data_IF_391949776547
#
_entry.id   IF_391949776547
#
_cell.length_a   1.000
_cell.length_b   1.000
_cell.length_c   1.000
_cell.angle_alpha   90.00
_cell.angle_beta   90.00
_cell.angle_gamma   90.00
#
_symmetry.space_group_name_H-M   'P 1'
#
loop_
_entity.id
_entity.type
_entity.pdbx_description
1 polymer ?
#
# COMPACT_ATOMS: atom_id res chain seq x y z
N UNK A 1 28.35 17.36 -34.95
CA UNK A 1 28.99 17.33 -33.53
C UNK A 1 28.09 18.60 -32.80
N UNK A 2 27.61 18.12 -31.51
CA UNK A 2 27.23 19.40 -30.80
C UNK A 2 25.81 19.64 -31.04
N UNK A 3 25.15 19.48 -30.12
CA UNK A 3 24.25 19.62 -28.69
C UNK A 3 23.26 20.54 -29.34
N UNK A 4 21.74 19.64 -29.78
CA UNK A 4 20.51 20.80 -29.44
C UNK A 4 19.74 20.57 -28.27
N UNK A 5 19.63 21.19 -27.29
CA UNK A 5 18.76 20.85 -25.83
C UNK A 5 17.63 21.01 -26.02
N UNK A 6 16.55 20.09 -25.97
CA UNK A 6 14.94 20.22 -26.50
C UNK A 6 14.64 19.96 -24.58
N UNK A 7 14.12 21.41 -24.59
CA UNK A 7 13.30 21.42 -23.42
C UNK A 7 12.01 20.72 -23.67
N UNK A 8 11.91 19.64 -22.48
CA UNK A 8 10.42 18.73 -22.87
C UNK A 8 9.63 19.16 -21.50
N UNK A 9 8.81 20.11 -21.97
CA UNK A 9 7.65 21.15 -20.64
C UNK A 9 6.76 19.58 -19.89
N UNK A 10 7.05 19.05 -19.07
CA UNK A 10 6.38 18.27 -18.32
C UNK A 10 4.98 18.30 -17.87
N UNK A 11 3.92 18.11 -18.36
CA UNK A 11 2.80 18.60 -18.08
C UNK A 11 1.99 17.11 -16.46
N UNK A 12 2.49 16.94 -16.02
CA UNK A 12 1.94 15.81 -15.27
C UNK A 12 1.20 16.36 -14.33
N UNK A 13 -0.08 16.00 -15.00
CA UNK A 13 -1.34 16.39 -14.50
C UNK A 13 -2.22 15.36 -14.15
N UNK A 14 -2.06 14.32 -12.98
CA UNK A 14 -2.42 13.26 -12.39
C UNK A 14 -3.95 13.62 -11.86
N UNK A 15 -4.77 13.72 -13.15
CA UNK A 15 -6.36 13.73 -13.00
C UNK A 15 -7.14 13.02 -12.10
N UNK A 16 -7.71 12.70 -11.25
CA UNK A 16 -8.22 11.53 -10.59
C UNK A 16 -9.36 11.53 -10.64
N UNK A 17 -10.35 11.20 -12.20
CA UNK A 17 -11.58 11.47 -12.18
C UNK A 17 -12.28 10.19 -11.59
N UNK A 18 -13.48 10.51 -11.26
CA UNK A 18 -14.69 10.05 -10.26
C UNK A 18 -15.71 9.16 -10.93
N UNK A 19 -15.80 8.18 -10.40
CA UNK A 19 -17.22 6.95 -10.07
C UNK A 19 -17.04 6.26 -8.74
N UNK A 20 -17.11 6.35 -7.76
CA UNK A 20 -18.36 6.44 -7.10
C UNK A 20 -18.31 7.60 -5.80
N UNK A 21 -19.05 7.84 -5.64
CA UNK A 21 -19.88 9.06 -4.38
C UNK A 21 -18.79 8.99 -3.26
N UNK A 22 -18.26 10.45 -3.45
CA UNK A 22 -17.57 11.05 -1.96
C UNK A 22 -17.33 10.54 -0.68
N UNK A 23 -16.25 10.80 -0.47
CA UNK A 23 -15.85 11.49 1.54
C UNK A 23 -14.44 12.75 0.78
N UNK A 24 -14.32 12.49 -0.13
CA UNK A 24 -13.06 13.10 -0.79
C UNK A 24 -13.35 14.89 -0.84
N UNK A 25 -14.51 15.06 -1.54
CA UNK A 25 -14.86 16.77 -1.51
C UNK A 25 -15.27 17.01 -0.39
N UNK A 26 -15.56 16.85 0.03
CA UNK A 26 -15.54 17.22 1.95
C UNK A 26 -14.32 17.66 2.32
N UNK A 27 -13.03 16.33 2.47
CA UNK A 27 -11.92 16.72 2.74
C UNK A 27 -11.32 17.62 2.18
N UNK A 28 -11.59 17.84 1.07
CA UNK A 28 -10.82 19.21 0.32
C UNK A 28 -11.08 20.41 0.62
N UNK A 29 -12.24 20.51 0.92
CA UNK A 29 -13.28 21.86 1.05
C UNK A 29 -12.65 22.02 2.54
N UNK A 30 -12.72 20.98 3.21
CA UNK A 30 -12.13 21.16 4.97
C UNK A 30 -11.04 21.74 4.72
N UNK A 31 -9.66 21.27 4.33
CA UNK A 31 -8.46 21.23 4.15
C UNK A 31 -8.08 22.61 3.66
N UNK A 32 -8.87 22.92 2.78
CA UNK A 32 -8.80 24.72 2.07
C UNK A 32 -9.28 25.55 3.21
N UNK A 33 -10.93 25.19 3.88
CA UNK A 33 -11.19 26.13 5.15
C UNK A 33 -10.15 26.42 6.17
N UNK A 34 -9.27 24.92 6.80
CA UNK A 34 -8.64 24.66 7.57
C UNK A 34 -7.32 25.57 7.51
N UNK A 35 -6.83 26.14 6.41
CA UNK A 35 -5.96 27.39 6.76
C UNK A 35 -6.20 28.69 6.53
N UNK A 36 -7.70 29.02 6.87
CA UNK A 36 -8.40 30.28 6.98
C UNK A 36 -8.85 30.59 8.43
N UNK A 37 -8.37 29.83 9.74
CA UNK A 37 -8.94 30.09 10.64
C UNK A 37 -7.97 30.04 11.93
N UNK A 38 -7.92 31.04 12.13
CA UNK A 38 -6.53 31.13 13.42
C UNK A 38 -7.56 30.76 14.70
N UNK A 39 -6.55 30.78 15.79
CA UNK A 39 -6.52 30.09 17.27
C UNK A 39 -7.41 30.19 17.99
N UNK A 40 -8.81 29.27 17.91
CA UNK A 40 -9.60 29.04 18.66
C UNK A 40 -9.31 27.44 18.84
N UNK A 41 -9.53 26.89 20.48
CA UNK A 41 -9.58 25.90 20.56
C UNK A 41 -10.61 24.54 19.79
N UNK A 42 -10.14 23.69 18.71
CA UNK A 42 -10.90 23.37 17.91
C UNK A 42 -11.11 21.70 18.39
N UNK A 43 -12.45 21.64 18.65
CA UNK A 43 -12.64 20.45 18.66
C UNK A 43 -13.00 19.51 17.29
N UNK A 44 -12.58 18.36 17.02
CA UNK A 44 -12.41 18.00 15.43
C UNK A 44 -13.77 17.08 15.36
N UNK A 45 -14.96 17.40 13.95
CA UNK A 45 -15.50 16.40 14.15
C UNK A 45 -15.05 14.89 13.42
N UNK A 46 -15.26 13.98 14.32
CA UNK A 46 -15.27 12.74 14.05
C UNK A 46 -16.26 12.29 12.85
N UNK A 47 -16.48 11.27 11.63
CA UNK A 47 -18.01 11.02 11.30
C UNK A 47 -17.79 9.44 11.70
N UNK A 48 -18.35 9.55 13.59
CA UNK A 48 -18.95 7.86 13.63
C UNK A 48 -20.44 7.87 14.24
N UNK A 49 -20.86 6.94 13.68
CA UNK A 49 -22.21 6.60 13.96
C UNK A 49 -21.96 6.61 15.77
N UNK A 50 -23.01 7.58 16.01
CA UNK A 50 -23.31 7.41 17.57
C UNK A 50 -23.78 6.23 18.14
N UNK A 51 -23.17 5.75 19.17
CA UNK A 51 -24.34 4.49 19.66
C UNK A 51 -25.92 5.27 20.05
N UNK A 52 -26.53 4.38 20.40
CA UNK A 52 -28.36 4.54 20.35
C UNK A 52 -28.70 4.83 21.16
N UNK A 53 -27.85 5.57 22.60
CA UNK A 53 -27.95 6.63 24.00
C UNK A 53 -27.87 7.70 23.19
N UNK A 54 -27.55 8.68 22.27
CA UNK A 54 -27.75 9.98 22.22
C UNK A 54 -26.27 10.97 22.55
N UNK A 55 -25.55 9.89 22.51
CA UNK A 55 -23.88 10.56 22.86
C UNK A 55 -23.19 10.74 21.14
N UNK A 56 -23.21 11.96 21.41
CA UNK A 56 -22.23 12.43 19.98
C UNK A 56 -21.27 11.91 19.67
N UNK A 57 -21.24 10.85 18.53
CA UNK A 57 -20.17 9.84 18.09
C UNK A 57 -18.31 10.61 18.55
N UNK A 58 -17.96 11.18 19.57
CA UNK A 58 -16.68 11.87 19.67
C UNK A 58 -16.37 10.45 20.77
N UNK A 59 -15.17 10.31 20.16
CA UNK A 59 -14.02 9.15 21.49
C UNK A 59 -13.46 10.37 21.53
N UNK A 60 -13.01 10.51 22.81
CA UNK A 60 -12.47 11.65 23.56
C UNK A 60 -10.97 10.98 23.46
N UNK A 61 -10.05 11.44 23.44
CA UNK A 61 -8.29 11.46 23.05
C UNK A 61 -7.93 10.40 24.23
N UNK A 62 -8.53 10.90 25.49
CA UNK A 62 -8.27 9.71 26.57
C UNK A 62 -8.43 8.53 26.23
N UNK A 63 -9.82 7.79 25.56
CA UNK A 63 -10.57 6.95 25.47
C UNK A 63 -9.20 6.25 24.28
N UNK A 64 -8.69 6.61 23.87
CA UNK A 64 -7.54 6.24 22.76
C UNK A 64 -6.21 5.66 23.90
N UNK A 65 -5.91 6.45 24.65
CA UNK A 65 -4.75 5.69 25.93
C UNK A 65 -4.93 4.70 26.80
N UNK A 66 -6.30 5.39 27.43
CA UNK A 66 -6.60 4.33 28.64
C UNK A 66 -7.01 2.78 28.32
N UNK A 67 -7.36 2.28 27.17
CA UNK A 67 -7.77 1.46 26.96
C UNK A 67 -7.16 -0.19 27.13
N UNK A 68 -5.56 0.09 26.81
CA UNK A 68 -4.79 -0.78 27.07
C UNK A 68 -4.25 -1.30 27.68
N UNK A 69 -4.50 -0.46 29.21
CA UNK A 69 -4.44 -1.32 30.82
C UNK A 69 -5.27 -1.90 31.24
N UNK A 70 -6.54 -2.39 30.72
CA UNK A 70 -7.56 -3.22 31.26
C UNK A 70 -7.51 -4.20 30.96
N UNK A 71 -6.80 -5.18 30.27
CA UNK A 71 -6.61 -6.55 29.91
C UNK A 71 -6.08 -7.22 31.23
N UNK A 72 -6.03 -6.64 32.28
CA UNK A 72 -5.90 -7.72 33.29
C UNK A 72 -6.56 -7.41 34.58
N UNK A 73 -7.38 -6.90 34.84
CA UNK A 73 -8.19 -6.08 35.95
C UNK A 73 -9.14 -7.46 36.85
N UNK A 74 -7.99 -8.13 37.68
CA UNK A 74 -8.50 -9.10 38.98
C UNK A 74 -9.45 -8.21 39.92
N UNK A 75 -10.71 -8.45 40.68
CA UNK A 75 -11.56 -7.64 40.97
C UNK A 75 -10.72 -6.60 42.36
N UNK A 76 -11.26 -5.32 42.75
CA UNK A 76 -11.22 -4.23 43.42
C UNK A 76 -11.29 -5.20 44.77
N UNK A 77 -10.50 -5.66 46.10
CA UNK A 77 -11.14 -5.31 47.22
C UNK A 77 -10.85 -4.01 47.97
N UNK A 78 -12.12 -3.78 48.43
CA UNK A 78 -12.77 -2.61 48.82
C UNK A 78 -11.69 -2.35 50.29
N UNK A 79 -11.46 -0.89 49.73
CA UNK A 79 -11.03 -0.43 51.31
C UNK A 79 -9.50 0.49 51.27
N UNK A 80 -9.58 1.46 50.38
CA UNK A 80 -8.33 2.88 51.15
C UNK A 80 -8.86 4.19 50.48
N UNK A 81 -9.22 4.91 50.91
CA UNK A 81 -8.98 6.33 50.40
C UNK A 81 -7.76 7.03 50.27
N UNK A 82 -7.67 7.25 48.73
CA UNK A 82 -6.36 7.96 47.91
C UNK A 82 -6.75 9.61 47.84
N UNK A 83 -5.98 10.24 48.32
CA UNK A 83 -6.10 11.85 47.79
C UNK A 83 -6.01 12.01 46.59
N UNK A 84 -5.88 13.71 46.10
CA UNK A 84 -5.61 13.90 44.54
C UNK A 84 -4.71 12.99 44.05
N UNK A 85 -4.56 12.04 43.32
CA UNK A 85 -3.72 11.84 42.89
C UNK A 85 -3.83 12.44 41.32
N UNK A 86 -2.41 13.40 41.27
CA UNK A 86 -2.44 14.27 39.67
C UNK A 86 -2.33 13.26 38.68
N UNK A 87 -3.50 13.10 38.19
CA UNK A 87 -3.60 12.41 36.77
C UNK A 87 -2.07 12.88 35.82
N UNK A 88 -1.77 11.69 36.77
CA UNK A 88 -0.06 11.36 35.44
C UNK A 88 -0.70 10.82 33.86
N UNK A 89 -0.22 11.54 33.27
CA UNK A 89 -0.28 11.13 31.44
C UNK A 89 -0.07 10.01 31.87
N UNK A 90 -1.25 8.69 31.76
CA UNK A 90 -0.26 7.35 31.64
C UNK A 90 0.32 7.73 30.10
N UNK A 91 2.10 7.45 30.03
CA UNK A 91 2.78 7.82 29.09
C UNK A 91 2.26 6.50 28.47
N UNK A 92 2.48 6.78 26.83
CA UNK A 92 3.03 5.77 25.80
C UNK A 92 4.28 4.97 25.83
N UNK A 93 4.48 4.00 26.78
CA UNK A 93 6.03 3.58 27.47
C UNK A 93 6.59 2.74 26.62
N UNK A 94 6.11 1.80 25.51
CA UNK A 94 6.14 0.73 24.57
C UNK A 94 5.95 1.07 23.23
N UNK A 95 6.66 0.72 22.29
CA UNK A 95 6.34 0.34 21.00
C UNK A 95 5.02 -0.40 20.47
N UNK A 96 4.56 -0.97 21.42
CA UNK A 96 3.21 -1.91 21.30
C UNK A 96 2.12 -1.14 21.54
N UNK A 97 2.15 -0.10 22.68
CA UNK A 97 1.39 0.58 22.88
C UNK A 97 0.90 1.94 22.18
N UNK A 98 2.30 2.35 21.94
CA UNK A 98 2.54 3.32 20.68
C UNK A 98 1.67 2.80 19.05
N UNK A 99 1.60 1.99 18.92
CA UNK A 99 1.46 0.75 17.51
C UNK A 99 -0.08 0.99 18.05
N UNK A 100 -0.68 0.42 18.92
CA UNK A 100 -2.20 0.49 19.42
C UNK A 100 -2.86 1.46 19.18
N UNK A 101 -2.60 2.95 19.98
CA UNK A 101 -3.06 3.88 19.72
C UNK A 101 -2.72 4.12 18.34
N UNK A 102 -1.90 4.43 17.64
CA UNK A 102 -1.86 4.52 16.09
C UNK A 102 -2.39 3.60 15.18
N UNK A 103 -2.90 2.74 15.78
CA UNK A 103 -4.07 2.14 14.82
C UNK A 103 -5.35 2.23 14.80
N UNK A 104 -5.55 2.26 16.43
CA UNK A 104 -6.60 3.25 16.89
C UNK A 104 -7.59 3.86 15.93
N UNK A 105 -6.03 5.09 16.59
CA UNK A 105 -6.58 6.28 15.61
C UNK A 105 -6.96 6.29 14.25
N UNK A 106 -5.99 5.62 13.30
CA UNK A 106 -6.23 4.97 11.97
C UNK A 106 -7.57 4.76 12.13
N UNK A 107 -8.17 3.98 12.74
CA UNK A 107 -9.31 3.37 12.50
C UNK A 107 -10.48 4.28 12.60
N UNK A 108 -10.30 4.63 13.25
CA UNK A 108 -11.54 5.57 14.05
C UNK A 108 -10.99 7.45 13.02
N UNK A 109 -10.54 7.20 12.19
CA UNK A 109 -9.91 7.82 11.17
C UNK A 109 -9.76 9.55 12.13
N UNK A 110 -8.74 9.55 12.76
CA UNK A 110 -8.65 10.75 13.86
C UNK A 110 -7.66 11.84 12.87
N UNK A 111 -8.10 12.83 12.61
CA UNK A 111 -6.85 13.20 11.96
C UNK A 111 -6.36 14.42 12.61
N UNK A 112 -6.45 14.38 14.03
CA UNK A 112 -5.59 15.58 14.84
C UNK A 112 -4.35 15.36 15.23
N UNK A 113 -3.84 16.47 14.45
CA UNK A 113 -2.31 17.06 14.40
C UNK A 113 -0.72 16.62 15.13
N UNK A 114 -2.15 17.10 16.45
CA UNK A 114 -1.34 16.94 17.90
C UNK A 114 -1.08 15.49 18.48
N UNK A 115 -2.23 15.16 18.44
CA UNK A 115 -2.20 13.74 18.69
C UNK A 115 -1.11 12.68 17.56
N UNK A 116 -0.70 12.97 16.26
CA UNK A 116 0.37 12.60 15.24
C UNK A 116 1.47 13.10 15.64
N UNK A 117 1.36 14.28 16.04
CA UNK A 117 2.89 14.41 16.32
C UNK A 117 3.17 14.07 18.01
N UNK A 118 2.51 13.86 19.03
CA UNK A 118 2.88 13.26 19.81
C UNK A 118 3.35 11.47 19.98
N UNK A 119 2.40 11.06 18.79
CA UNK A 119 3.14 9.53 18.69
C UNK A 119 4.59 9.25 17.86
N UNK A 120 4.66 10.94 16.96
CA UNK A 120 6.06 10.94 15.95
C UNK A 120 7.02 11.13 17.44
N UNK A 121 6.83 11.78 18.01
CA UNK A 121 7.79 12.55 19.00
C UNK A 121 8.59 11.03 20.24
N UNK A 122 6.96 10.12 20.56
CA UNK A 122 7.36 9.57 21.38
C UNK A 122 7.95 7.81 20.36
N UNK A 123 7.71 8.09 19.13
CA UNK A 123 8.96 6.68 18.50
C UNK A 123 9.58 7.48 18.33
N UNK A 124 10.34 8.70 18.46
CA UNK A 124 11.58 9.34 18.60
C UNK A 124 12.40 8.93 19.71
N UNK A 125 12.02 8.90 20.72
CA UNK A 125 12.47 8.61 21.97
C UNK A 125 12.53 6.71 22.52
N UNK A 126 11.63 5.97 22.12
CA UNK A 126 11.14 4.99 21.07
C UNK A 126 12.23 4.28 20.76
N UNK A 127 12.98 4.54 20.05
CA UNK A 127 13.04 4.21 18.42
C UNK A 127 14.52 2.89 17.97
N UNK A 128 15.06 3.26 19.61
CA UNK A 128 15.60 1.72 19.88
C UNK A 128 15.39 0.52 19.95
N UNK A 129 13.55 0.67 20.60
CA UNK A 129 13.32 -0.56 21.26
C UNK A 129 12.35 -0.96 20.16
N UNK A 130 12.40 -0.79 18.82
CA UNK A 130 11.36 -1.02 18.00
C UNK A 130 12.06 -2.21 17.43
N UNK A 131 11.04 -3.25 16.81
CA UNK A 131 11.44 -4.18 16.27
C UNK A 131 11.31 -4.08 14.56
N UNK A 132 11.80 -4.83 13.66
CA UNK A 132 11.88 -4.18 12.14
C UNK A 132 10.14 -4.00 11.63
N UNK A 133 9.15 -5.37 11.89
CA UNK A 133 7.66 -5.34 11.56
C UNK A 133 7.08 -4.19 11.87
N UNK A 134 7.43 -3.97 13.38
CA UNK A 134 6.95 -2.22 14.10
C UNK A 134 7.15 -0.88 13.21
N UNK A 135 8.30 -1.12 12.83
CA UNK A 135 8.98 0.71 12.22
C UNK A 135 7.71 0.04 10.61
N UNK A 136 7.98 -1.27 9.94
CA UNK A 136 7.19 -1.04 8.88
C UNK A 136 5.62 -0.62 9.26
N UNK A 137 5.62 -1.27 10.52
CA UNK A 137 3.70 -0.99 10.72
C UNK A 137 3.70 0.78 10.80
N UNK A 138 4.57 1.15 11.72
CA UNK A 138 4.48 2.30 12.14
C UNK A 138 4.21 3.46 11.03
N UNK A 139 5.08 3.36 10.03
CA UNK A 139 5.53 3.76 9.00
C UNK A 139 4.24 3.93 7.68
N UNK A 140 3.73 2.44 7.81
CA UNK A 140 2.35 2.09 7.05
C UNK A 140 1.14 3.05 7.39
N UNK A 141 0.83 3.29 8.88
CA UNK A 141 -0.44 3.71 9.77
C UNK A 141 0.10 5.17 9.32
N UNK A 142 1.07 5.73 9.41
CA UNK A 142 1.13 7.16 9.17
C UNK A 142 0.80 7.49 7.65
N UNK A 143 0.89 6.53 6.54
CA UNK A 143 0.79 6.78 5.46
C UNK A 143 -0.10 6.83 5.06
N UNK A 144 -1.11 5.79 5.50
CA UNK A 144 -2.38 5.44 5.26
C UNK A 144 -3.28 6.68 6.18
N UNK A 145 -3.49 7.22 7.07
CA UNK A 145 -3.73 8.61 7.73
C UNK A 145 -2.99 9.75 6.79
N UNK A 146 -2.49 9.98 5.79
CA UNK A 146 -1.78 10.85 5.44
C UNK A 146 -1.05 12.19 5.88
N UNK A 147 -0.45 11.66 7.16
CA UNK A 147 0.04 12.75 7.34
C UNK A 147 1.78 12.41 7.60
N UNK A 148 2.50 13.57 6.97
CA UNK A 148 3.78 13.28 6.88
C UNK A 148 4.94 14.03 8.01
N UNK A 149 5.64 13.23 8.88
CA UNK A 149 6.61 13.11 9.53
C UNK A 149 8.37 12.72 8.53
N UNK A 150 8.60 13.95 8.45
CA UNK A 150 9.99 13.64 7.42
C UNK A 150 11.29 12.78 8.24
N UNK A 151 11.20 13.03 9.97
CA UNK A 151 12.56 12.37 10.35
C UNK A 151 11.77 11.06 10.84
N UNK A 152 10.86 10.83 10.59
CA UNK A 152 9.70 9.51 10.89
C UNK A 152 10.50 8.73 9.55
N UNK A 153 10.61 8.66 8.29
CA UNK A 153 10.80 7.80 7.20
C UNK A 153 13.01 7.78 7.29
N UNK A 154 13.69 8.95 7.52
CA UNK A 154 14.76 8.79 8.05
C UNK A 154 15.26 7.82 9.36
N UNK A 155 14.32 7.82 10.55
CA UNK A 155 14.70 6.96 11.31
C UNK A 155 14.26 5.33 10.82
N UNK A 156 13.10 5.05 9.80
CA UNK A 156 12.44 4.23 9.70
C UNK A 156 13.96 3.16 8.52
N UNK A 157 14.42 4.10 7.91
CA UNK A 157 15.50 3.96 7.15
C UNK A 157 16.84 3.48 7.80
N UNK A 158 16.91 4.15 8.57
CA UNK A 158 18.37 3.86 9.48
C UNK A 158 18.43 2.65 10.31
N UNK A 159 16.88 2.45 10.65
CA UNK A 159 16.80 1.16 11.93
C UNK A 159 16.49 0.09 10.51
N UNK A 160 15.70 0.14 9.88
CA UNK A 160 15.47 -1.40 8.69
C UNK A 160 16.29 -1.25 8.31
N UNK A 161 17.80 -0.54 7.16
CA UNK A 161 18.29 -0.70 6.27
C UNK A 161 18.98 -2.39 6.36
N UNK A 162 19.12 -2.77 7.59
CA UNK A 162 20.06 -3.80 7.75
C UNK A 162 19.50 -5.19 8.39
N UNK A 163 18.12 -5.02 8.92
CA UNK A 163 17.18 -5.68 9.05
C UNK A 163 16.19 -6.21 7.93
N UNK A 164 16.44 -5.84 6.58
CA UNK A 164 15.20 -6.18 5.69
C UNK A 164 14.90 -7.85 5.41
N UNK A 165 16.23 -8.54 5.76
CA UNK A 165 16.23 -10.31 5.46
C UNK A 165 14.95 -10.37 6.01
N UNK A 166 14.78 -10.16 7.40
CA UNK A 166 14.14 -10.51 8.38
C UNK A 166 12.24 -10.21 8.19
N UNK A 167 12.08 -9.45 7.19
CA UNK A 167 10.84 -8.50 7.02
C UNK A 167 10.18 -9.86 6.26
N UNK A 168 8.69 -10.06 6.07
CA UNK A 168 8.07 -10.76 5.14
C UNK A 168 7.73 -10.10 3.57
N UNK A 169 7.30 -10.17 2.54
CA UNK A 169 7.03 -10.01 1.30
C UNK A 169 6.21 -8.67 1.50
N UNK A 170 5.30 -9.03 2.10
CA UNK A 170 4.02 -8.21 2.44
C UNK A 170 4.86 -6.99 3.27
N UNK A 171 5.39 -6.81 4.15
CA UNK A 171 6.44 -6.16 4.76
C UNK A 171 7.20 -5.29 3.88
N UNK A 172 7.98 -5.73 3.35
CA UNK A 172 8.92 -4.86 2.10
C UNK A 172 7.42 -4.07 1.57
N UNK A 173 6.81 -5.02 0.69
CA UNK A 173 5.89 -4.48 -0.22
C UNK A 173 4.89 -2.72 0.37
N UNK A 174 4.68 -3.20 1.54
CA UNK A 174 4.04 -2.12 2.81
C UNK A 174 5.31 -1.22 3.12
N UNK A 175 6.13 -1.57 3.36
CA UNK A 175 7.39 -0.77 3.46
C UNK A 175 7.73 0.57 2.35
N UNK A 176 8.11 -0.14 0.83
CA UNK A 176 8.00 0.44 -0.11
C UNK A 176 7.28 1.24 -1.19
N UNK A 177 5.77 0.76 -0.47
CA UNK A 177 4.68 1.42 -1.13
C UNK A 177 4.53 2.97 -0.06
N UNK A 178 4.94 2.78 0.95
CA UNK A 178 4.89 3.62 2.10
C UNK A 178 5.72 4.72 1.49
N UNK A 179 7.10 4.45 1.49
CA UNK A 179 8.44 5.74 1.26
C UNK A 179 7.65 6.14 -0.36
N UNK A 180 7.74 5.25 -1.27
CA UNK A 180 6.93 5.42 -2.82
C UNK A 180 5.66 6.87 -2.44
N UNK A 181 4.99 6.39 -1.26
CA UNK A 181 3.66 7.05 -1.40
C UNK A 181 4.35 9.01 -1.19
N UNK A 182 5.35 9.07 -0.07
CA UNK A 182 5.91 10.43 0.32
C UNK A 182 6.66 11.12 -0.65
N UNK A 183 6.79 9.86 -1.81
CA UNK A 183 7.80 10.34 -2.88
C UNK A 183 9.43 10.52 -1.79
N UNK A 184 9.43 9.91 -0.91
CA UNK A 184 11.17 9.92 -0.50
C UNK A 184 11.46 8.14 -0.91
N UNK A 185 12.61 8.10 -1.72
CA UNK A 185 13.05 7.04 -2.32
C UNK A 185 14.62 6.84 -1.98
N UNK A 186 15.10 6.55 -0.54
CA UNK A 186 16.21 6.20 -0.44
C UNK A 186 16.64 5.26 -1.12
N UNK A 187 17.78 5.29 -2.34
CA UNK A 187 18.82 4.55 -3.09
C UNK A 187 18.82 3.03 -2.41
N UNK A 188 19.98 2.92 -1.35
CA UNK A 188 20.31 2.08 -0.63
C UNK A 188 19.37 1.48 -0.05
N UNK A 189 18.04 1.94 0.50
CA UNK A 189 16.91 1.20 0.75
C UNK A 189 16.14 0.22 -0.28
N UNK A 190 16.20 0.63 -1.32
CA UNK A 190 15.24 0.10 -2.63
C UNK A 190 16.15 -0.95 -3.00
N UNK A 191 17.67 -0.38 -3.45
CA UNK A 191 18.53 -1.43 -3.81
C UNK A 191 18.54 -2.64 -2.83
N UNK A 192 18.19 -2.47 -1.24
CA UNK A 192 18.10 -3.64 -0.83
C UNK A 192 17.04 -4.26 -0.71
N UNK A 193 15.98 -3.86 -0.79
CA UNK A 193 14.78 -4.21 -0.80
C UNK A 193 14.69 -5.07 -1.97
N UNK A 194 15.14 -4.83 -2.99
CA UNK A 194 14.83 -5.55 -4.30
C UNK A 194 16.03 -6.61 -4.41
N UNK A 195 17.53 -6.71 -3.77
CA UNK A 195 17.90 -7.60 -3.68
C UNK A 195 17.66 -8.99 -2.54
N UNK A 196 16.86 -8.26 -1.21
CA UNK A 196 16.13 -9.20 -0.62
C UNK A 196 15.19 -10.26 -1.19
N UNK A 197 14.39 -9.43 -2.26
CA UNK A 197 13.37 -10.02 -2.75
C UNK A 197 13.49 -10.55 -4.09
N UNK A 198 14.92 -10.72 -4.63
CA UNK A 198 15.67 -11.60 -5.92
C UNK A 198 16.23 -12.08 -5.24
N UNK A 199 17.12 -12.17 -4.31
CA UNK A 199 17.35 -13.62 -3.39
C UNK A 199 16.58 -14.34 -3.23
N UNK A 200 15.76 -14.02 -2.37
CA UNK A 200 14.93 -15.13 -1.63
C UNK A 200 13.95 -16.18 -3.05
N UNK A 201 13.79 -15.17 -4.00
CA UNK A 201 12.79 -15.98 -5.65
C UNK A 201 13.73 -16.42 -6.08
N UNK A 202 15.11 -16.34 -5.99
CA UNK A 202 16.06 -17.00 -6.34
C UNK A 202 16.27 -18.51 -6.01
N UNK A 203 16.23 -18.89 -4.74
CA UNK A 203 16.37 -19.37 -3.17
C UNK A 203 15.07 -20.25 -3.50
N UNK A 204 14.21 -19.97 -3.16
CA UNK A 204 12.98 -20.78 -3.91
C UNK A 204 12.81 -21.41 -4.76
N UNK A 205 13.00 -20.68 -5.76
CA UNK A 205 13.41 -21.52 -7.34
C UNK A 205 14.13 -22.81 -7.37
N UNK A 206 15.70 -22.65 -6.73
CA UNK A 206 16.79 -23.97 -6.05
C UNK A 206 16.12 -25.43 -5.92
N UNK A 207 15.13 -24.57 -4.87
CA UNK A 207 14.44 -25.82 -3.67
C UNK A 207 13.28 -26.28 -4.57
N UNK A 208 12.83 -25.72 -5.77
CA UNK A 208 11.84 -26.81 -6.71
C UNK A 208 12.64 -27.90 -7.61
N UNK A 209 13.56 -28.89 -6.27
CA UNK A 209 14.41 -29.98 -7.17
C UNK A 209 13.32 -30.59 -8.00
N UNK A 210 13.92 -31.15 -9.55
CA UNK A 210 13.36 -31.74 -10.52
C UNK A 210 12.72 -33.04 -10.30
N UNK A 211 12.81 -33.06 -8.92
CA UNK A 211 12.03 -34.98 -8.82
C UNK A 211 10.59 -35.13 -8.19
N UNK A 212 10.08 -35.71 -9.22
CA UNK A 212 8.65 -36.65 -9.27
C UNK A 212 7.57 -35.88 -9.60
N UNK A 213 7.05 -35.73 -10.63
CA UNK A 213 5.36 -35.44 -11.50
C UNK A 213 4.53 -36.30 -10.85
N UNK A 214 4.76 -37.17 -9.95
CA UNK A 214 4.23 -38.76 -9.42
C UNK A 214 3.71 -38.62 -7.82
N UNK A 215 3.84 -37.34 -6.82
CA UNK A 215 3.85 -37.48 -5.42
C UNK A 215 2.03 -36.59 -5.53
N UNK A 216 1.06 -37.28 -5.45
CA UNK A 216 -0.07 -36.90 -4.96
C UNK A 216 0.00 -36.89 -3.09
N UNK A 217 -0.09 -34.94 -3.38
CA UNK A 217 0.03 -34.85 -2.08
C UNK A 217 -1.21 -35.26 -1.16
N UNK A 218 -0.88 -35.92 -0.17
CA UNK A 218 -2.46 -36.82 0.53
C UNK A 218 -3.38 -35.90 1.04
N UNK A 219 -4.45 -35.99 0.09
CA UNK A 219 -5.96 -35.45 0.79
C UNK A 219 -5.83 -35.53 2.42
N UNK A 220 -5.77 -34.54 2.89
CA UNK A 220 -6.07 -33.68 4.00
C UNK A 220 -7.53 -33.44 4.08
N UNK A 221 -8.66 -33.41 5.01
CA UNK A 221 -9.78 -33.35 3.76
C UNK A 221 -10.22 -31.73 4.44
N UNK A 222 -9.63 -30.91 4.87
CA UNK A 222 -9.77 -29.91 6.18
C UNK A 222 -9.00 -28.54 5.49
N UNK A 223 -8.08 -28.72 4.13
CA UNK A 223 -7.08 -27.40 3.78
C UNK A 223 -7.40 -26.24 2.75
N UNK A 224 -8.80 -26.51 2.05
CA UNK A 224 -8.98 -26.18 0.40
C UNK A 224 -9.04 -24.74 0.50
N UNK A 225 -9.29 -24.16 1.77
CA UNK A 225 -9.04 -22.43 1.96
C UNK A 225 -7.97 -21.32 2.31
N UNK A 226 -7.22 -22.04 2.64
CA UNK A 226 -5.20 -21.88 2.89
C UNK A 226 -4.48 -21.52 1.71
N UNK A 227 -5.18 -22.00 0.14
CA UNK A 227 -3.88 -21.95 -0.88
C UNK A 227 -4.27 -20.49 -1.51
N UNK A 228 -5.56 -20.64 -1.66
CA UNK A 228 -6.03 -19.01 -2.05
C UNK A 228 -5.97 -17.72 -1.60
N UNK A 229 -5.97 -17.49 -0.87
CA UNK A 229 -5.61 -16.42 0.18
C UNK A 229 -3.98 -15.94 -0.15
N UNK A 230 -3.37 -17.15 -0.17
CA UNK A 230 -1.60 -16.93 -0.08
C UNK A 230 -1.51 -16.24 -1.23
N UNK A 231 -1.85 -16.96 -2.36
CA UNK A 231 -1.83 -16.56 -3.73
C UNK A 231 -2.44 -14.93 -4.11
N UNK A 232 -3.53 -14.89 -3.77
CA UNK A 232 -3.66 -13.86 -3.40
C UNK A 232 -2.75 -12.41 -3.05
N UNK A 233 -2.39 -13.08 -1.36
CA UNK A 233 -1.80 -11.96 -0.79
C UNK A 233 -0.28 -11.40 -1.79
N UNK A 234 0.34 -12.58 -1.85
CA UNK A 234 1.47 -12.72 -2.73
C UNK A 234 1.15 -11.80 -3.88
N UNK A 235 0.16 -11.68 -4.79
CA UNK A 235 0.04 -10.99 -6.17
C UNK A 235 -0.32 -9.58 -5.78
N UNK A 236 -0.96 -9.00 -4.66
CA UNK A 236 -1.18 -7.97 -4.01
C UNK A 236 0.58 -7.53 -3.59
N UNK A 237 1.09 -7.79 -2.56
CA UNK A 237 2.50 -7.64 -2.15
C UNK A 237 2.99 -7.08 -3.31
N UNK A 238 3.16 -8.02 -4.44
CA UNK A 238 4.03 -7.90 -5.69
C UNK A 238 3.31 -6.44 -6.64
N UNK A 239 2.27 -6.32 -6.71
CA UNK A 239 1.39 -5.11 -7.13
C UNK A 239 2.04 -3.80 -6.37
N UNK A 240 1.76 -3.68 -4.97
CA UNK A 240 2.66 -3.23 -4.42
C UNK A 240 3.80 -2.47 -4.54
N UNK A 241 4.60 -3.60 -4.55
CA UNK A 241 5.96 -3.54 -4.60
C UNK A 241 6.37 -2.73 -6.22
N UNK A 242 6.19 -3.59 -7.39
CA UNK A 242 6.56 -3.11 -8.36
C UNK A 242 5.91 -1.42 -8.57
N UNK A 243 4.66 -1.42 -7.62
CA UNK A 243 3.87 0.02 -8.15
C UNK A 243 4.69 1.18 -7.65
N UNK A 244 5.29 1.06 -6.23
CA UNK A 244 5.89 1.74 -5.43
C UNK A 244 7.58 1.63 -6.31
N UNK A 245 7.95 0.94 -6.83
CA UNK A 245 9.33 1.28 -7.79
C UNK A 245 9.37 2.28 -8.65
N UNK A 246 8.42 1.90 -9.30
CA UNK A 246 7.95 2.63 -10.71
C UNK A 246 7.39 4.12 -10.68
N UNK A 247 6.73 4.38 -9.03
CA UNK A 247 6.28 5.28 -8.27
C UNK A 247 7.48 5.98 -8.07
N UNK A 248 8.70 5.73 -7.72
CA UNK A 248 10.35 6.17 -7.10
C UNK A 248 11.03 6.28 -8.25
N UNK A 249 10.25 5.94 -10.02
CA UNK A 249 11.39 5.32 -10.79
C UNK A 249 13.18 4.61 -10.72
N UNK A 250 12.72 4.20 -9.37
CA UNK A 250 13.46 2.76 -9.45
C UNK A 250 13.70 1.70 -10.26
N UNK A 251 14.35 1.73 -11.36
CA UNK A 251 14.68 0.87 -12.39
C UNK A 251 15.43 0.18 -11.62
N UNK A 252 14.33 -1.83 -11.52
CA UNK A 252 15.79 -2.82 -10.99
C UNK A 252 15.28 -3.96 -11.81
N UNK A 253 15.76 -4.57 -13.28
CA UNK A 253 15.33 -4.85 -14.06
C UNK A 253 15.36 -6.54 -13.24
N UNK A 254 16.44 -6.82 -13.16
CA UNK A 254 16.56 -8.56 -12.41
C UNK A 254 15.65 -8.68 -11.37
N UNK A 255 14.92 -7.72 -10.36
CA UNK A 255 13.91 -7.65 -9.42
C UNK A 255 12.24 -8.56 -10.30
N UNK A 256 11.97 -7.24 -11.21
CA UNK A 256 10.97 -7.46 -12.38
C UNK A 256 11.22 -7.93 -12.90
N UNK A 257 12.27 -8.73 -13.53
CA UNK A 257 12.04 -10.61 -14.21
C UNK A 257 11.98 -11.74 -13.15
N UNK A 258 12.44 -11.83 -12.16
CA UNK A 258 11.86 -12.68 -10.84
C UNK A 258 10.67 -12.70 -10.60
N UNK A 259 10.47 -11.41 -10.21
CA UNK A 259 8.85 -11.28 -9.83
C UNK A 259 7.75 -11.93 -11.52
N UNK A 260 8.21 -11.41 -12.14
CA UNK A 260 7.62 -12.18 -12.97
C UNK A 260 7.74 -13.21 -13.46
N UNK A 261 8.61 -13.97 -12.88
CA UNK A 261 8.60 -15.37 -13.31
C UNK A 261 7.41 -15.91 -12.07
N UNK A 262 7.45 -15.45 -10.63
CA UNK A 262 6.65 -16.27 -9.45
C UNK A 262 5.21 -15.54 -10.00
N UNK A 263 4.82 -14.59 -10.10
CA UNK A 263 3.61 -14.11 -10.49
C UNK A 263 2.81 -14.85 -11.84
N UNK A 264 3.55 -15.42 -12.46
CA UNK A 264 3.39 -16.23 -13.50
C UNK A 264 2.75 -17.74 -12.86
N UNK A 265 3.34 -18.11 -12.02
CA UNK A 265 3.30 -19.13 -11.53
C UNK A 265 1.90 -19.29 -10.53
N UNK A 266 1.77 -17.95 -10.06
CA UNK A 266 0.25 -17.14 -9.01
C UNK A 266 -0.87 -17.24 -9.94
N UNK A 267 -0.46 -17.39 -11.48
CA UNK A 267 -2.06 -16.73 -12.17
C UNK A 267 -2.48 -17.80 -12.68
N UNK A 268 -1.25 -18.87 -12.92
CA UNK A 268 -1.67 -20.37 -13.61
C UNK A 268 -2.18 -20.65 -12.69
N UNK A 269 -2.80 -20.46 -11.19
CA UNK A 269 -3.57 -21.61 -10.51
C UNK A 269 -5.07 -21.41 -10.35
N UNK A 270 -5.83 -20.57 -11.58
CA UNK A 270 -6.88 -20.61 -11.90
C UNK A 270 -7.99 -20.35 -11.26
N UNK A 271 -7.89 -20.72 -9.70
CA UNK A 271 -8.96 -20.58 -8.65
C UNK A 271 -9.33 -19.38 -8.14
N UNK A 272 -8.75 -18.29 -8.53
CA UNK A 272 -8.55 -16.48 -7.94
C UNK A 272 -9.03 -15.42 -9.03
N UNK A 273 -9.73 -15.05 -8.92
CA UNK A 273 -9.64 -13.93 -9.49
C UNK A 273 -9.53 -12.21 -9.21
N UNK A 274 -8.01 -11.86 -10.01
CA UNK A 274 -7.79 -10.64 -9.84
C UNK A 274 -8.24 -9.57 -9.66
N UNK A 275 -7.69 -8.70 -8.43
CA UNK A 275 -8.64 -7.02 -8.68
C UNK A 275 -8.40 -6.26 -9.96
N UNK A 276 -9.20 -5.91 -10.23
CA UNK A 276 -9.17 -5.08 -11.94
C UNK A 276 -7.60 -4.43 -11.97
N UNK A 277 -8.09 -3.49 -11.17
CA UNK A 277 -6.81 -2.61 -10.47
C UNK A 277 -5.43 -2.51 -10.46
N UNK A 278 -4.93 -3.79 -9.76
CA UNK A 278 -3.97 -4.27 -10.03
C UNK A 278 -3.67 -5.03 -11.14
N UNK A 279 -4.45 -5.44 -12.04
CA UNK A 279 -3.64 -5.67 -13.64
C UNK A 279 -3.08 -4.83 -14.34
N UNK A 280 -4.04 -3.39 -14.25
CA UNK A 280 -3.51 -1.84 -14.55
C UNK A 280 -1.88 -1.88 -13.67
N UNK A 281 -2.25 -1.51 -12.50
CA UNK A 281 -0.60 -1.54 -12.01
C UNK A 281 0.61 -2.22 -12.33
N UNK A 282 0.10 -3.46 -12.57
CA UNK A 282 1.19 -4.20 -13.20
C UNK A 282 1.68 -4.06 -14.73
N UNK A 283 0.63 -3.75 -15.51
CA UNK A 283 1.03 -3.52 -16.66
C UNK A 283 1.74 -1.92 -16.28
N UNK A 284 1.35 -1.04 -15.92
CA UNK A 284 1.62 0.48 -15.23
C UNK A 284 3.10 0.49 -14.81
N UNK A 285 3.36 -0.51 -14.02
CA UNK A 285 4.81 -0.58 -13.82
C UNK A 285 6.05 -1.22 -14.51
N UNK A 286 5.77 -1.87 -15.17
CA UNK A 286 6.33 -2.68 -16.11
C UNK A 286 6.66 -1.37 -17.60
N UNK A 287 5.72 -0.84 -18.23
CA UNK A 287 5.78 0.04 -19.00
C UNK A 287 6.18 1.13 -18.73
N UNK A 288 6.17 1.67 -17.20
CA UNK A 288 7.47 3.28 -16.46
C UNK A 288 8.92 2.42 -17.25
N UNK A 289 9.28 1.42 -17.18
CA UNK A 289 10.37 1.25 -17.43
C UNK A 289 11.00 0.52 -18.86
N UNK A 290 9.98 0.57 -20.10
CA UNK A 290 9.98 -0.11 -21.08
C UNK A 290 10.35 -2.07 -21.15
N UNK A 291 9.88 -2.40 -19.68
CA UNK A 291 9.89 -4.29 -19.48
C UNK A 291 9.17 -4.71 -20.05
N UNK A 292 9.37 -5.48 -21.13
CA UNK A 292 8.58 -6.11 -21.94
C UNK A 292 8.66 -7.63 -21.58
N UNK A 293 7.76 -7.74 -21.10
CA UNK A 293 7.68 -9.73 -20.18
C UNK A 293 6.63 -10.30 -21.16
N UNK A 294 6.40 -10.59 -22.38
CA UNK A 294 5.35 -11.33 -23.06
C UNK A 294 5.13 -12.29 -22.53
N UNK A 295 5.12 -13.36 -21.89
CA UNK A 295 4.82 -14.39 -21.19
C UNK A 295 3.66 -14.11 -19.84
N UNK A 296 4.09 -13.19 -19.41
CA UNK A 296 3.21 -12.36 -17.92
C UNK A 296 2.08 -11.54 -18.74
N UNK A 297 2.21 -10.78 -19.97
CA UNK A 297 1.39 -9.89 -20.23
C UNK A 297 0.71 -10.90 -21.12
N UNK A 298 0.44 -11.71 -21.33
CA UNK A 298 -0.38 -12.95 -22.21
C UNK A 298 -1.21 -13.63 -21.01
N UNK A 299 -0.32 -13.90 -20.29
CA UNK A 299 -1.09 -14.39 -18.95
C UNK A 299 -2.21 -13.45 -18.19
N UNK A 300 -1.69 -12.17 -17.97
CA UNK A 300 -2.56 -11.08 -17.47
C UNK A 300 -3.62 -10.82 -18.57
N UNK A 301 -3.01 -11.19 -19.76
CA UNK A 301 -4.56 -10.28 -20.93
C UNK A 301 -5.76 -11.35 -20.51
N UNK A 302 -5.74 -12.28 -20.60
CA UNK A 302 -6.57 -13.52 -20.25
C UNK A 302 -7.66 -12.99 -18.77
N UNK A 303 -6.53 -13.14 -17.97
CA UNK A 303 -7.27 -12.16 -16.76
C UNK A 303 -8.55 -10.62 -17.33
N UNK A 304 -7.84 -9.50 -18.19
CA UNK A 304 -8.75 -8.52 -18.07
C UNK A 304 -9.93 -9.35 -19.01
N UNK A 305 -9.95 -10.44 -19.94
CA UNK A 305 -10.99 -10.19 -20.60
C UNK A 305 -12.25 -10.88 -19.38
N UNK A 306 -12.30 -10.98 -18.41
CA UNK A 306 -13.19 -11.66 -17.40
C UNK A 306 -13.45 -10.47 -16.21
N UNK A 307 -12.50 -9.42 -15.99
CA UNK A 307 -11.99 -7.85 -15.32
C UNK A 307 -13.06 -6.99 -15.56
N UNK A 308 -14.15 -6.95 -15.10
CA UNK A 308 -14.67 -5.57 -15.03
C UNK A 308 -13.85 -4.17 -14.87
N UNK A 309 -12.97 -4.16 -15.97
CA UNK A 309 -12.23 -2.60 -15.69
C UNK A 309 -13.08 -1.31 -16.53
N UNK A 310 -12.96 -0.51 -15.69
CA UNK A 310 -13.60 1.23 -16.36
C UNK A 310 -12.93 1.82 -17.86
N UNK A 311 -13.14 2.09 -18.34
CA UNK A 311 -12.87 2.78 -19.85
C UNK A 311 -12.07 3.18 -19.95
N UNK A 312 -11.71 4.28 -19.21
CA UNK A 312 -10.43 5.14 -18.77
C UNK A 312 -9.12 4.11 -18.58
N UNK A 313 -9.26 3.22 -17.76
CA UNK A 313 -8.20 2.61 -17.23
C UNK A 313 -7.68 1.12 -18.50
N UNK A 314 -8.71 1.15 -19.09
CA UNK A 314 -8.86 0.17 -20.63
C UNK A 314 -7.94 1.01 -21.65
N UNK A 315 -8.54 2.34 -21.43
CA UNK A 315 -7.48 3.28 -22.75
C UNK A 315 -6.19 3.52 -22.23
N UNK A 316 -5.82 3.71 -20.75
CA UNK A 316 -4.76 3.38 -20.07
C UNK A 316 -3.81 2.27 -20.85
N UNK A 317 -4.02 1.38 -20.26
CA UNK A 317 -3.94 -0.33 -20.68
C UNK A 317 -3.60 -0.61 -22.50
N UNK A 318 -4.34 -0.04 -22.72
CA UNK A 318 -3.80 0.27 -24.66
C UNK A 318 -2.48 0.90 -24.91
N UNK A 319 -2.32 2.22 -24.23
CA UNK A 319 -1.59 2.98 -24.35
C UNK A 319 0.03 2.75 -24.10
N UNK A 320 -0.94 2.09 -22.94
CA UNK A 320 1.09 0.86 -22.21
C UNK A 320 1.42 0.00 -23.10
N UNK A 321 0.20 -1.21 -23.89
CA UNK A 321 0.89 -1.52 -24.41
C UNK A 321 0.89 -1.43 -25.61
N UNK A 322 0.78 0.19 -26.18
CA UNK A 322 1.47 0.44 -27.42
C UNK A 322 2.99 0.66 -27.08
N UNK A 323 3.12 1.54 -25.93
CA UNK A 323 4.22 2.39 -25.89
C UNK A 323 5.38 0.98 -25.16
N UNK A 324 4.99 0.08 -25.22
CA UNK A 324 5.80 -1.39 -24.98
C UNK A 324 6.04 -1.99 -26.38
N UNK A 325 5.23 -2.06 -27.14
CA UNK A 325 5.77 -2.38 -28.16
C UNK A 325 4.51 -3.94 -28.16
N UNK A 326 3.88 -3.76 -27.14
CA UNK A 326 3.09 -5.79 -27.06
C UNK A 326 2.11 -5.57 -27.71
N UNK A 327 1.40 -6.15 -28.79
CA UNK A 327 1.06 -6.75 -29.42
C UNK A 327 0.20 -8.03 -29.03
N UNK A 328 -1.42 -8.62 -28.80
CA UNK A 328 -1.97 -9.32 -28.43
C UNK A 328 -3.04 -9.63 -28.92
N UNK A 329 -4.08 -10.34 -29.73
CA UNK A 329 -5.20 -10.25 -30.16
C UNK A 329 -5.94 -10.25 -29.44
N UNK A 330 -6.41 -11.14 -28.03
CA UNK A 330 -7.19 -11.13 -27.28
C UNK A 330 -7.62 -9.60 -27.04
N UNK A 331 -6.50 -8.85 -26.40
CA UNK A 331 -6.63 -7.36 -26.11
C UNK A 331 -7.11 -6.71 -27.19
N UNK A 332 -6.49 -6.95 -28.17
CA UNK A 332 -7.21 -5.71 -29.42
C UNK A 332 -8.87 -6.23 -29.42
N UNK A 333 -9.22 -7.32 -29.69
CA UNK A 333 -10.67 -7.69 -29.50
C UNK A 333 -11.49 -6.96 -28.47
N UNK A 334 -10.84 -7.14 -27.31
CA UNK A 334 -11.41 -6.65 -26.18
C UNK A 334 -11.54 -4.86 -25.90
N UNK A 335 -10.11 -4.43 -26.31
CA UNK A 335 -10.27 -2.94 -27.26
C UNK A 335 -11.19 -2.57 -28.04
N UNK A 336 -11.27 -3.34 -28.88
CA UNK A 336 -12.18 -3.08 -29.76
C UNK A 336 -13.65 -3.24 -29.74
N UNK A 337 -14.07 -3.99 -28.77
CA UNK A 337 -15.34 -4.34 -28.73
C UNK A 337 -15.45 -3.38 -27.80
N UNK A 338 -14.92 -2.61 -26.14
CA UNK A 338 -15.35 -2.16 -25.43
C UNK A 338 -14.89 -0.36 -25.63
N UNK A 339 -14.26 -0.40 -26.29
CA UNK A 339 -13.96 0.76 -26.44
C UNK A 339 -14.26 1.84 -27.92
N UNK A 340 -14.44 0.55 -28.49
CA UNK A 340 -15.16 0.68 -30.48
C UNK A 340 -17.05 1.41 -30.42
N UNK A 341 -17.37 0.24 -29.42
CA UNK A 341 -18.72 0.56 -29.10
C UNK A 341 -19.16 2.11 -27.97
N UNK A 342 -17.98 2.86 -27.62
CA UNK A 342 -17.75 3.94 -26.54
C UNK A 342 -18.33 5.27 -27.26
N UNK A 343 -18.42 5.27 -28.84
CA UNK A 343 -18.67 6.65 -29.54
C UNK A 343 -17.72 7.79 -29.32
N UNK A 344 -16.29 7.57 -28.75
CA UNK A 344 -15.44 8.55 -28.51
C UNK A 344 -15.07 8.09 -30.25
N UNK A 345 -15.32 8.89 -31.19
CA UNK A 345 -14.29 9.41 -32.68
C UNK A 345 -13.33 9.96 -32.62
N UNK A 346 -12.85 9.36 -32.28
CA UNK A 346 -11.26 9.37 -32.61
C UNK A 346 -11.10 10.44 -33.99
N UNK A 347 -10.50 11.74 -34.25
CA UNK A 347 -10.54 12.57 -34.93
C UNK A 347 -9.64 12.27 -35.89
N UNK A 348 -10.06 11.60 -36.92
CA UNK A 348 -9.01 11.52 -38.05
C UNK A 348 -8.50 12.38 -37.97
N UNK A 349 -7.03 12.48 -37.96
CA UNK A 349 -6.08 13.52 -38.66
C UNK A 349 -5.86 13.57 -39.92
N UNK A 350 -6.70 14.39 -40.66
CA UNK A 350 -6.70 15.33 -41.81
C UNK A 350 -5.41 14.91 -42.69
N UNK A 351 -4.88 13.75 -43.33
CA UNK A 351 -3.87 13.78 -43.97
C UNK A 351 -3.26 15.21 -44.83
#
# INVERSE_FOLDING_TARGET
MSRVRRCVRWTSSWSLSHSDRCPEVVARSLWLQWRAAGSARRVFRTCLPGDAEGHSGWVPLSRLYNDHTGAGRKEPSEGLEVGPKQAGSQGINTPNQLLFVARRGLRCQVFDNKLWQDLYERAVELGDEFQPRQWVELVHVFKRIKVRQGGLLEMATRQLLYHLEVLSLEDLSKLALSFAYYRHCPGALFTKIAEVVTTRLQREKMQESPGDPAGEAGCGPDGEGGGKNRALSKITSYTHLLGAFAKCDFAHREMFEAVAADLLVQLRSKEMLIPPGFLVKIYASYARFGYRHVKLFDALAKEVVTAKIPTDQLLQLQRMMQALDYENELMLNVFAYRLGNSGIAVPQRAG
#
